data_IF_515378545215
#
_entry.id   IF_515378545215
#
_cell.length_a   1.000
_cell.length_b   1.000
_cell.length_c   1.000
_cell.angle_alpha   90.00
_cell.angle_beta   90.00
_cell.angle_gamma   90.00
#
_symmetry.space_group_name_H-M   'P 1'
#
loop_
_entity.id
_entity.type
_entity.pdbx_description
1 polymer ?
#
# COMPACT_ATOMS: atom_id res chain seq x y z
N UNK A 1 3.30 -17.76 -14.20
CA UNK A 1 3.18 -16.20 -14.81
C UNK A 1 3.87 -15.74 -14.18
N UNK A 2 4.40 -14.33 -15.01
CA UNK A 2 4.90 -12.82 -13.67
C UNK A 2 4.03 -12.28 -13.37
N UNK A 3 3.76 -12.49 -11.86
CA UNK A 3 2.91 -11.62 -11.12
C UNK A 3 3.99 -10.94 -10.25
N UNK A 4 4.74 -9.57 -10.82
CA UNK A 4 5.84 -9.35 -10.05
C UNK A 4 5.19 -7.09 -10.19
N UNK A 5 4.97 -7.02 -8.92
CA UNK A 5 4.27 -5.40 -8.77
C UNK A 5 5.59 -4.58 -8.87
N UNK A 6 7.11 -4.79 -8.86
CA UNK A 6 7.97 -3.93 -9.14
C UNK A 6 8.18 -3.40 -10.92
N UNK A 7 8.13 -2.32 -11.05
CA UNK A 7 8.11 -1.63 -12.25
C UNK A 7 9.69 -2.02 -12.84
N UNK A 8 9.60 -1.70 -14.30
CA UNK A 8 11.23 -1.59 -15.02
C UNK A 8 11.83 -0.80 -14.82
N UNK A 9 13.08 -0.64 -14.81
CA UNK A 9 14.46 0.24 -14.30
C UNK A 9 13.88 1.17 -15.32
N UNK A 10 13.22 0.95 -17.10
CA UNK A 10 13.29 2.52 -17.82
C UNK A 10 11.56 3.22 -17.27
N UNK A 11 10.66 2.63 -16.74
CA UNK A 11 9.96 3.44 -15.57
C UNK A 11 10.27 4.20 -14.74
N UNK A 12 11.51 3.43 -13.72
CA UNK A 12 11.49 4.05 -12.81
C UNK A 12 12.63 5.43 -12.93
N UNK A 13 13.40 5.48 -14.21
CA UNK A 13 14.02 6.20 -14.44
C UNK A 13 13.20 7.66 -15.12
N UNK A 14 12.01 7.78 -15.21
CA UNK A 14 11.66 8.73 -15.56
C UNK A 14 11.07 9.68 -14.27
N UNK A 15 11.47 8.90 -13.28
CA UNK A 15 10.87 9.42 -11.82
C UNK A 15 12.27 10.53 -11.48
N UNK A 16 13.31 9.68 -11.81
CA UNK A 16 14.47 10.42 -11.23
C UNK A 16 14.72 11.95 -11.91
N UNK A 17 15.45 12.58 -11.59
CA UNK A 17 15.58 14.27 -11.34
C UNK A 17 15.29 15.25 -12.61
N UNK A 18 15.66 14.41 -14.07
CA UNK A 18 15.35 14.62 -15.39
C UNK A 18 14.54 14.21 -15.85
N UNK A 19 13.84 13.33 -15.58
CA UNK A 19 12.48 12.40 -15.99
C UNK A 19 11.98 13.53 -16.21
N UNK A 20 10.44 12.90 -16.99
CA UNK A 20 9.37 13.46 -17.20
C UNK A 20 8.31 12.99 -16.38
N UNK A 21 8.61 12.79 -15.43
CA UNK A 21 7.74 12.35 -13.96
C UNK A 21 8.94 12.68 -12.78
N UNK A 22 9.97 13.57 -12.24
CA UNK A 22 10.36 14.13 -11.54
C UNK A 22 9.21 14.86 -10.23
N UNK A 23 8.74 15.78 -11.40
CA UNK A 23 7.43 16.77 -10.57
C UNK A 23 6.95 15.99 -9.38
N UNK A 24 6.67 14.36 -9.99
CA UNK A 24 5.54 13.65 -8.82
C UNK A 24 6.05 12.86 -8.00
N UNK A 25 7.46 13.03 -8.02
CA UNK A 25 8.41 12.54 -7.11
C UNK A 25 9.10 13.44 -6.19
N UNK A 26 9.45 14.39 -6.77
CA UNK A 26 9.31 15.39 -5.42
C UNK A 26 8.24 16.38 -4.97
N UNK A 27 6.93 16.20 -5.33
CA UNK A 27 5.93 16.32 -4.76
C UNK A 27 5.29 15.17 -3.52
N UNK A 28 5.95 13.90 -3.89
CA UNK A 28 5.89 12.68 -2.87
C UNK A 28 7.11 13.18 -1.83
N UNK A 29 7.99 13.48 -1.98
CA UNK A 29 9.13 13.57 -0.99
C UNK A 29 9.27 15.45 -0.30
N UNK A 30 8.10 16.02 -0.90
CA UNK A 30 7.67 17.41 0.25
C UNK A 30 7.50 16.94 1.51
N UNK A 31 8.22 17.86 2.59
CA UNK A 31 7.57 17.57 4.07
C UNK A 31 6.26 17.87 4.35
N UNK A 32 5.73 16.85 4.52
CA UNK A 32 4.07 17.05 4.83
C UNK A 32 2.96 16.78 4.13
N UNK A 33 3.40 16.35 2.60
CA UNK A 33 2.26 16.17 1.49
C UNK A 33 1.77 15.02 1.92
N UNK A 34 1.94 14.16 2.57
CA UNK A 34 0.77 12.89 3.32
C UNK A 34 0.71 11.45 2.16
N UNK A 35 1.93 12.48 1.11
CA UNK A 35 1.56 11.06 0.07
C UNK A 35 2.84 9.90 -0.40
N UNK A 36 2.02 9.08 -0.45
CA UNK A 36 2.49 7.31 -0.64
C UNK A 36 2.50 7.09 -1.93
N UNK A 37 3.91 6.63 -2.52
CA UNK A 37 3.95 5.66 -4.00
C UNK A 37 4.53 4.61 -3.94
N UNK A 38 3.47 3.77 -4.79
CA UNK A 38 3.55 2.16 -4.29
C UNK A 38 4.11 1.69 -5.91
N UNK A 39 4.40 0.68 -6.32
CA UNK A 39 4.73 -0.08 -7.65
C UNK A 39 3.61 -0.60 -8.27
N UNK A 40 3.30 -1.03 -8.99
CA UNK A 40 2.25 -1.78 -9.30
C UNK A 40 2.38 -2.34 -11.38
N UNK A 41 3.96 -2.94 -10.77
CA UNK A 41 4.28 -3.58 -12.31
C UNK A 41 3.30 -4.70 -13.36
N UNK A 42 2.64 -5.18 -11.95
CA UNK A 42 1.01 -6.33 -12.55
C UNK A 42 0.45 -6.07 -13.14
N UNK A 43 0.34 -4.65 -13.50
CA UNK A 43 -0.59 -3.86 -14.39
C UNK A 43 -0.19 -3.70 -15.59
N UNK A 44 -1.32 -3.93 -16.50
CA UNK A 44 -0.69 -3.91 -18.20
C UNK A 44 -1.43 -3.09 -18.39
N UNK A 45 -0.84 -1.02 -18.64
CA UNK A 45 0.53 -1.62 -18.88
C UNK A 45 1.22 -1.16 -16.93
N UNK A 46 2.11 -1.21 -17.07
CA UNK A 46 2.90 -1.41 -15.91
C UNK A 46 2.43 0.25 -15.15
N UNK A 47 2.18 0.66 -13.75
CA UNK A 47 1.65 1.82 -13.25
C UNK A 47 2.56 1.74 -11.90
N UNK A 48 2.57 3.23 -11.57
CA UNK A 48 3.11 3.68 -10.22
C UNK A 48 1.40 4.22 -9.51
N UNK A 49 1.23 3.99 -8.70
CA UNK A 49 0.13 4.69 -7.85
C UNK A 49 0.20 5.23 -6.93
N UNK A 50 -0.16 6.77 -6.26
CA UNK A 50 0.55 7.47 -5.35
C UNK A 50 -0.73 7.69 -4.40
N UNK A 51 -1.12 7.77 -3.06
CA UNK A 51 -1.73 7.75 -2.27
C UNK A 51 -1.74 8.89 -1.18
N UNK A 52 -2.81 9.11 -1.07
CA UNK A 52 -3.41 10.04 0.04
C UNK A 52 -4.55 9.57 1.11
N UNK A 53 -3.72 9.43 2.39
CA UNK A 53 -4.68 8.26 3.19
C UNK A 53 -5.18 7.01 2.74
N UNK A 54 -4.27 6.24 2.46
CA UNK A 54 -4.59 4.82 1.42
C UNK A 54 -5.67 5.28 0.49
N UNK A 55 -6.11 6.86 -0.02
CA UNK A 55 -7.03 6.96 -1.32
C UNK A 55 -6.19 7.28 -2.77
N UNK A 56 -6.41 6.40 -3.50
CA UNK A 56 -5.60 7.17 -5.26
C UNK A 56 -5.73 8.49 -5.34
N UNK A 57 -4.78 9.14 -5.26
CA UNK A 57 -4.35 10.71 -5.82
C UNK A 57 -4.13 10.62 -7.20
N UNK A 58 -3.09 9.66 -7.73
CA UNK A 58 -2.57 9.79 -9.23
C UNK A 58 -2.54 8.37 -9.50
N UNK A 59 -2.73 7.92 -10.40
CA UNK A 59 -2.12 6.48 -10.94
C UNK A 59 -1.39 6.65 -12.23
N UNK A 60 -0.11 6.75 -12.37
CA UNK A 60 0.50 6.73 -13.15
C UNK A 60 1.08 5.60 -14.35
N UNK A 61 1.09 5.63 -15.43
CA UNK A 61 1.44 4.84 -16.46
C UNK A 61 1.88 5.20 -18.09
N UNK A 62 3.00 4.03 -17.91
CA UNK A 62 3.54 4.41 -19.56
C UNK A 62 2.12 4.30 -20.67
N UNK A 63 2.08 5.19 -21.87
CA UNK A 63 1.05 4.94 -23.07
C UNK A 63 2.15 5.35 -24.10
N UNK A 64 1.72 5.18 -25.40
CA UNK A 64 2.12 5.02 -26.55
C UNK A 64 2.76 6.67 -26.87
N UNK A 65 2.63 7.44 -26.38
CA UNK A 65 2.85 9.04 -26.45
C UNK A 65 2.90 9.66 -25.23
N UNK A 66 3.68 8.73 -24.24
CA UNK A 66 4.45 9.20 -22.98
C UNK A 66 3.95 8.94 -21.98
N UNK A 67 3.28 9.74 -21.12
CA UNK A 67 2.90 9.10 -19.59
C UNK A 67 1.20 9.44 -19.55
N UNK A 68 0.36 8.58 -18.78
CA UNK A 68 -1.10 8.71 -18.75
C UNK A 68 -1.03 8.72 -16.82
N UNK A 69 -1.63 9.75 -16.93
CA UNK A 69 -1.85 10.43 -15.27
C UNK A 69 -3.24 9.95 -15.04
N UNK A 70 -3.56 9.16 -14.21
CA UNK A 70 -5.52 8.88 -13.78
C UNK A 70 -5.62 9.59 -12.78
N UNK A 71 -6.78 9.80 -12.52
CA UNK A 71 -7.25 10.48 -10.78
C UNK A 71 -8.50 9.70 -10.88
N UNK A 72 -9.15 9.73 -9.28
CA UNK A 72 -10.32 9.09 -8.77
C UNK A 72 -11.51 9.93 -8.39
N UNK A 73 -12.01 9.60 -9.57
CA UNK A 73 -13.26 10.94 -9.24
C UNK A 73 -14.42 10.14 -8.34
N UNK A 74 -14.47 8.62 -8.49
CA UNK A 74 -14.96 7.48 -7.03
C UNK A 74 -15.45 8.50 -5.60
N UNK A 75 -14.18 8.90 -5.66
CA UNK A 75 -14.13 9.54 -3.89
C UNK A 75 -15.63 10.49 -4.03
N UNK A 76 -15.74 11.47 -4.49
CA UNK A 76 -16.93 12.11 -4.83
C UNK A 76 -18.08 11.76 -5.19
N UNK A 77 -19.60 12.41 -4.85
CA UNK A 77 -20.78 11.99 -5.03
C UNK A 77 -21.37 12.87 -5.68
N UNK A 78 -22.40 12.67 -6.54
CA UNK A 78 -23.81 13.94 -6.70
C UNK A 78 -23.06 15.31 -7.58
N UNK A 79 -23.58 16.42 -7.26
CA UNK A 79 -23.51 17.71 -7.98
C UNK A 79 -21.48 18.02 -7.86
N UNK A 80 -20.56 17.63 -6.68
CA UNK A 80 -19.71 17.40 -5.97
C UNK A 80 -19.18 17.14 -7.59
N UNK A 81 -19.12 15.82 -7.67
CA UNK A 81 -18.61 15.02 -8.63
C UNK A 81 -18.61 15.66 -10.14
N UNK A 82 -19.22 16.44 -10.80
CA UNK A 82 -19.67 17.12 -11.50
C UNK A 82 -18.90 18.41 -11.71
N UNK A 83 -18.59 19.23 -10.80
CA UNK A 83 -17.67 20.20 -10.12
C UNK A 83 -15.84 19.91 -10.01
N UNK A 84 -16.18 18.30 -9.77
CA UNK A 84 -14.42 17.93 -9.68
C UNK A 84 -13.89 17.71 -11.16
N UNK A 85 -15.02 17.41 -12.01
CA UNK A 85 -14.93 16.43 -12.90
C UNK A 85 -14.51 17.80 -14.12
N UNK A 86 -15.54 19.20 -13.95
CA UNK A 86 -14.97 20.27 -14.22
C UNK A 86 -14.18 21.20 -14.58
N UNK A 87 -13.81 21.06 -13.07
CA UNK A 87 -12.12 21.71 -12.61
C UNK A 87 -11.42 21.05 -12.89
N UNK A 88 -10.81 19.63 -12.88
CA UNK A 88 -10.37 18.68 -13.80
C UNK A 88 -9.86 19.16 -15.24
N UNK A 89 -10.99 19.48 -16.10
CA UNK A 89 -11.11 19.25 -17.40
C UNK A 89 -10.62 20.73 -17.69
N UNK A 90 -10.65 21.85 -16.85
CA UNK A 90 -10.06 23.47 -17.34
C UNK A 90 -8.65 23.27 -17.72
N UNK A 91 -7.97 24.53 -18.41
CA UNK A 91 -6.53 24.53 -18.84
C UNK A 91 -6.02 24.74 -17.61
N UNK A 92 -4.71 24.53 -17.33
CA UNK A 92 -3.81 24.01 -17.90
C UNK A 92 -3.73 22.39 -17.93
N UNK A 93 -4.58 21.85 -16.63
CA UNK A 93 -4.45 20.48 -16.57
C UNK A 93 -5.35 19.81 -17.55
N UNK A 94 -6.10 19.85 -17.88
CA UNK A 94 -7.04 19.31 -19.50
C UNK A 94 -7.41 18.10 -19.20
N UNK A 95 -7.98 17.39 -18.43
CA UNK A 95 -8.15 16.30 -18.20
C UNK A 95 -9.43 15.56 -18.91
N UNK A 96 -9.41 14.46 -19.52
CA UNK A 96 -10.72 13.93 -20.37
C UNK A 96 -11.58 12.97 -19.22
N UNK A 97 -12.59 13.98 -19.09
CA UNK A 97 -13.36 13.35 -18.33
C UNK A 97 -14.85 12.96 -18.88
N UNK A 98 -15.19 13.10 -20.20
CA UNK A 98 -16.47 12.74 -20.93
C UNK A 98 -16.39 11.31 -21.07
N UNK A 99 -15.54 10.44 -21.52
CA UNK A 99 -16.12 9.11 -21.83
C UNK A 99 -16.35 7.99 -20.04
N UNK A 100 -17.23 7.40 -20.41
CA UNK A 100 -17.76 6.34 -19.64
C UNK A 100 -16.98 5.97 -18.80
N UNK A 101 -15.06 5.57 -18.99
CA UNK A 101 -14.27 5.40 -18.03
C UNK A 101 -13.55 6.90 -17.17
N UNK A 102 -13.69 7.78 -18.16
CA UNK A 102 -13.25 8.89 -17.73
C UNK A 102 -14.34 9.72 -16.64
N UNK A 103 -15.41 9.26 -16.49
CA UNK A 103 -15.98 9.83 -15.41
C UNK A 103 -15.94 9.79 -13.99
N UNK A 104 -15.55 8.36 -13.86
CA UNK A 104 -15.03 7.45 -12.94
C UNK A 104 -13.38 8.17 -12.49
N UNK A 105 -12.84 7.83 -13.38
CA UNK A 105 -11.32 7.62 -13.60
C UNK A 105 -10.59 9.16 -14.75
N UNK A 106 -11.03 10.20 -14.82
CA UNK A 106 -10.40 11.03 -15.46
C UNK A 106 -9.19 11.08 -15.45
N UNK A 107 -8.42 11.33 -17.27
CA UNK A 107 -7.16 10.92 -17.26
C UNK A 107 -6.58 12.17 -18.15
N UNK A 108 -5.36 12.32 -18.15
CA UNK A 108 -4.50 13.33 -19.34
C UNK A 108 -3.30 12.32 -19.73
N UNK A 109 -2.71 12.48 -21.05
CA UNK A 109 -1.92 11.90 -21.64
C UNK A 109 -0.62 13.16 -21.92
N UNK A 110 0.34 13.29 -21.06
CA UNK A 110 1.69 14.42 -21.67
C UNK A 110 2.48 13.48 -21.82
N UNK A 111 3.76 14.11 -22.43
CA UNK A 111 5.13 13.43 -22.90
C UNK A 111 6.22 14.04 -21.60
N UNK A 112 5.59 15.04 -20.60
CA UNK A 112 6.40 15.87 -19.48
C UNK A 112 5.24 16.42 -18.60
N UNK A 113 5.42 16.25 -17.20
CA UNK A 113 5.00 17.38 -16.38
C UNK A 113 5.48 18.58 -15.68
N UNK A 114 4.95 19.74 -15.43
CA UNK A 114 5.79 20.72 -14.69
C UNK A 114 4.91 20.49 -13.19
N UNK A 115 5.81 21.44 -11.96
CA UNK A 115 5.36 21.53 -11.33
C UNK A 115 4.25 22.48 -10.72
N UNK A 116 3.60 23.09 -11.74
CA UNK A 116 2.22 23.55 -11.87
C UNK A 116 1.19 22.80 -11.72
N UNK A 117 1.51 21.74 -12.86
CA UNK A 117 0.54 20.31 -13.28
C UNK A 117 0.39 19.60 -11.92
N UNK A 118 1.28 19.46 -11.41
CA UNK A 118 1.77 18.58 -10.18
C UNK A 118 1.21 18.95 -8.62
N UNK A 119 1.15 20.01 -8.52
CA UNK A 119 0.88 20.96 -7.22
C UNK A 119 -1.00 21.03 -7.44
N UNK A 120 -1.59 21.59 -9.28
CA UNK A 120 -3.11 22.11 -8.84
C UNK A 120 -3.64 20.56 -9.08
N UNK A 121 -3.44 19.73 -9.17
CA UNK A 121 -4.19 18.59 -9.45
C UNK A 121 -3.70 17.75 -7.78
N UNK A 122 -2.11 18.19 -7.44
CA UNK A 122 -2.49 17.88 -5.49
C UNK A 122 -3.51 18.15 -4.62
N UNK A 123 -3.58 19.43 -4.50
CA UNK A 123 -4.40 20.24 -4.01
C UNK A 123 -5.90 20.00 -4.16
N UNK A 124 -6.19 19.62 -5.62
CA UNK A 124 -8.10 19.27 -5.73
C UNK A 124 -7.88 17.61 -5.73
N UNK A 125 -7.35 16.88 -6.19
CA UNK A 125 -7.76 15.86 -5.23
C UNK A 125 -7.26 15.57 -3.77
N UNK A 126 -6.21 16.00 -3.11
CA UNK A 126 -6.36 15.84 -1.66
C UNK A 126 -7.61 16.59 -0.93
N UNK A 127 -8.10 18.00 -1.36
CA UNK A 127 -9.14 18.65 -1.34
C UNK A 127 -9.87 17.95 -1.33
N UNK A 128 -10.75 17.32 -2.21
CA UNK A 128 -11.71 16.17 -2.42
C UNK A 128 -11.44 14.92 -1.92
N UNK A 129 -10.27 13.90 -1.11
CA UNK A 129 -10.33 13.56 -0.53
C UNK A 129 -10.65 14.08 1.16
N UNK A 130 -9.83 14.77 1.54
CA UNK A 130 -10.18 15.33 2.92
C UNK A 130 -12.08 15.66 2.73
N UNK A 131 -12.44 16.70 2.16
CA UNK A 131 -13.70 16.65 2.10
C UNK A 131 -14.97 15.66 1.84
N UNK A 132 -14.26 14.62 1.51
CA UNK A 132 -15.60 13.31 1.10
C UNK A 132 -15.33 12.45 2.57
N UNK A 133 -13.94 12.21 2.38
CA UNK A 133 -13.54 10.93 3.48
C UNK A 133 -13.02 11.81 4.70
N UNK A 134 -13.92 12.68 5.62
CA UNK A 134 -13.68 12.80 6.60
C UNK A 134 -13.64 12.17 7.72
N UNK A 135 -12.54 12.55 8.95
CA UNK A 135 -12.02 11.92 9.78
C UNK A 135 -12.58 10.15 10.15
N UNK A 136 -13.73 9.96 10.52
CA UNK A 136 -14.95 8.94 11.28
C UNK A 136 -15.32 7.60 9.95
N UNK A 137 -15.33 7.75 8.64
CA UNK A 137 -15.62 6.86 8.08
C UNK A 137 -14.55 5.69 7.20
N UNK A 138 -13.91 6.55 7.25
CA UNK A 138 -12.49 5.36 6.40
C UNK A 138 -11.01 5.58 7.72
N UNK A 139 -11.34 5.13 8.91
CA UNK A 139 -10.12 5.26 10.21
C UNK A 139 -9.50 4.15 9.96
N UNK A 140 -9.63 3.30 9.25
CA UNK A 140 -9.15 1.76 9.08
C UNK A 140 -8.07 2.14 7.93
N UNK A 141 -8.20 2.64 6.85
CA UNK A 141 -7.51 3.24 5.93
C UNK A 141 -6.44 3.85 6.02
N UNK A 142 -7.00 5.16 7.15
CA UNK A 142 -6.06 6.08 7.98
C UNK A 142 -4.95 5.63 8.34
N UNK A 143 -5.23 4.61 9.45
CA UNK A 143 -4.37 3.59 10.29
C UNK A 143 -3.61 2.84 9.35
N UNK A 144 -3.79 2.50 8.33
CA UNK A 144 -2.98 1.38 7.33
C UNK A 144 -1.87 2.16 7.15
N UNK A 145 -1.91 3.37 6.59
CA UNK A 145 -1.20 4.29 6.08
C UNK A 145 -0.18 5.03 6.91
N UNK A 146 -1.11 5.17 8.27
CA UNK A 146 -0.17 5.30 9.74
C UNK A 146 0.73 4.60 10.21
N UNK A 147 0.42 2.98 9.94
CA UNK A 147 1.05 2.09 10.46
C UNK A 147 2.57 2.07 8.87
N UNK A 148 1.83 1.95 8.17
CA UNK A 148 3.36 1.96 6.88
C UNK A 148 4.10 2.98 6.70
N UNK A 149 4.19 3.99 7.17
CA UNK A 149 4.67 5.31 7.73
C UNK A 149 5.68 5.20 8.99
N UNK A 150 4.89 4.51 9.70
CA UNK A 150 5.91 4.10 11.20
C UNK A 150 6.92 3.26 10.86
N UNK A 151 6.06 1.87 9.96
CA UNK A 151 6.95 0.73 10.00
C UNK A 151 7.91 1.24 8.42
N UNK A 152 7.89 2.12 7.68
CA UNK A 152 8.90 2.14 7.14
C UNK A 152 9.92 2.75 7.39
N UNK A 153 10.06 3.22 8.98
CA UNK A 153 11.21 3.76 9.60
C UNK A 153 12.14 2.87 9.83
N UNK A 154 11.68 1.58 9.60
CA UNK A 154 12.35 0.26 10.46
C UNK A 154 13.44 -0.21 9.91
N UNK A 155 15.12 0.16 10.61
CA UNK A 155 15.98 -0.74 10.31
C UNK A 155 16.12 -1.98 10.67
N UNK A 156 15.71 -2.45 11.42
CA UNK A 156 15.80 -3.89 11.80
C UNK A 156 14.54 -4.08 12.64
N UNK A 157 13.63 -5.20 13.19
CA UNK A 157 12.41 -5.38 13.10
C UNK A 157 11.51 -5.29 11.99
N UNK A 158 10.40 -4.71 11.66
CA UNK A 158 9.31 -5.03 10.70
C UNK A 158 9.39 -4.16 10.31
N UNK A 159 10.06 -3.63 8.58
CA UNK A 159 9.98 -3.32 7.26
C UNK A 159 9.08 -3.11 6.35
N UNK A 160 7.69 -2.52 6.10
CA UNK A 160 6.45 -2.58 5.16
C UNK A 160 6.63 -2.33 4.15
N UNK A 161 7.13 -2.98 2.40
CA UNK A 161 7.30 -2.53 1.70
C UNK A 161 6.19 -2.52 0.73
N UNK A 162 4.85 -2.73 0.65
CA UNK A 162 3.58 -2.42 0.26
C UNK A 162 2.63 -2.02 1.22
N UNK A 163 1.57 -1.11 0.61
CA UNK A 163 0.49 -0.35 1.34
C UNK A 163 -0.90 -1.42 1.09
N UNK A 164 -1.03 -1.69 -0.40
CA UNK A 164 -2.24 -2.90 -0.55
C UNK A 164 -1.59 -3.94 -1.59
N UNK A 165 -1.80 -4.87 -1.00
CA UNK A 165 -1.71 -6.18 -1.74
C UNK A 165 -2.93 -6.64 -2.39
N UNK A 166 -2.51 -6.65 -3.87
CA UNK A 166 -3.67 -7.19 -4.93
C UNK A 166 -2.57 -8.44 -6.02
N UNK A 167 -2.81 -9.59 -5.63
CA UNK A 167 -2.26 -10.66 -6.55
C UNK A 167 -3.63 -10.83 -8.19
N UNK A 168 -3.03 -10.50 -9.20
CA UNK A 168 -3.28 -10.59 -10.41
C UNK A 168 -3.94 -12.20 -10.44
N UNK A 169 -5.56 -12.15 -10.76
CA UNK A 169 -5.83 -13.70 -10.97
C UNK A 169 -6.08 -14.54 -10.03
N UNK A 170 -5.77 -14.10 -8.65
CA UNK A 170 -6.11 -14.96 -7.39
C UNK A 170 -7.29 -15.18 -7.62
N UNK A 171 -7.45 -16.63 -7.05
CA UNK A 171 -9.08 -17.01 -6.53
C UNK A 171 -9.23 -16.95 -4.68
N UNK A 172 -7.82 -17.06 -4.42
CA UNK A 172 -8.02 -17.28 -2.79
C UNK A 172 -8.51 -15.57 -2.46
N UNK A 173 -9.04 -16.12 -1.61
CA UNK A 173 -10.28 -15.19 -0.81
C UNK A 173 -8.98 -14.32 0.68
N UNK A 174 -9.72 -13.24 1.01
CA UNK A 174 -8.83 -12.99 2.50
C UNK A 174 -7.57 -12.59 2.44
N UNK A 175 -7.27 -11.70 1.04
CA UNK A 175 -5.71 -11.37 1.00
C UNK A 175 -5.97 -10.45 2.13
N UNK A 176 -4.01 -10.60 2.37
CA UNK A 176 -3.76 -9.29 3.14
C UNK A 176 -3.99 -8.27 3.15
N UNK A 177 -3.75 -7.29 4.07
CA UNK A 177 -3.62 -6.02 3.50
C UNK A 177 -2.20 -5.58 3.12
N UNK A 178 -1.09 -5.70 3.51
CA UNK A 178 0.01 -5.22 3.32
C UNK A 178 1.04 -5.98 3.34
N UNK A 179 2.55 -5.81 2.83
CA UNK A 179 3.16 -6.74 3.09
C UNK A 179 4.64 -6.49 3.54
N UNK A 180 5.28 -7.28 4.09
CA UNK A 180 6.53 -6.67 4.63
C UNK A 180 7.78 -7.64 4.57
N UNK A 181 9.30 -7.26 4.94
CA UNK A 181 10.45 -8.23 5.57
C UNK A 181 10.44 -7.98 6.84
N UNK A 182 10.66 -8.95 7.34
CA UNK A 182 11.30 -9.44 8.86
C UNK A 182 12.79 -8.88 8.83
N UNK A 183 13.34 -8.20 10.02
CA UNK A 183 15.27 -7.93 10.06
C UNK A 183 15.58 -8.39 10.85
N UNK A 184 16.62 -9.38 11.50
CA UNK A 184 17.17 -9.23 12.58
C UNK A 184 18.54 -8.90 12.52
N UNK A 185 19.06 -8.09 13.52
CA UNK A 185 20.69 -7.55 13.24
C UNK A 185 20.73 -6.59 12.10
N UNK A 186 19.81 -6.57 11.40
CA UNK A 186 19.77 -5.83 9.92
C UNK A 186 19.86 -6.57 8.89
N UNK A 187 19.67 -8.07 9.09
CA UNK A 187 19.68 -8.82 7.98
C UNK A 187 18.32 -9.58 7.85
N UNK A 188 17.65 -9.89 6.40
CA UNK A 188 16.06 -10.27 6.11
C UNK A 188 16.13 -11.59 6.94
N UNK A 189 14.86 -11.84 6.93
CA UNK A 189 14.71 -13.34 7.75
C UNK A 189 13.44 -13.78 7.26
N UNK A 190 12.51 -13.00 7.25
CA UNK A 190 10.75 -13.47 6.23
C UNK A 190 10.44 -12.14 5.59
N UNK A 191 9.47 -13.09 4.85
CA UNK A 191 8.60 -12.17 4.17
C UNK A 191 7.19 -12.19 5.32
N UNK A 192 6.17 -11.05 5.33
CA UNK A 192 5.34 -10.94 6.40
C UNK A 192 4.45 -10.37 5.94
N UNK A 193 3.00 -11.31 5.65
CA UNK A 193 1.86 -10.97 5.74
C UNK A 193 1.13 -10.43 6.49
N UNK A 194 0.69 -9.21 6.15
CA UNK A 194 -0.44 -8.10 7.42
C UNK A 194 -1.45 -8.02 6.82
N UNK A 195 -2.41 -8.47 7.84
CA UNK A 195 -3.51 -7.80 8.14
C UNK A 195 -4.18 -7.09 9.18
N UNK A 196 -4.95 -6.10 8.76
CA UNK A 196 -5.02 -4.79 10.19
C UNK A 196 -6.38 -4.83 10.24
N UNK A 197 -6.85 -4.52 11.76
CA UNK A 197 -8.21 -4.81 11.97
C UNK A 197 -8.66 -3.33 12.58
N UNK A 198 -9.57 -2.74 12.48
CA UNK A 198 -9.79 -1.44 13.14
C UNK A 198 -11.33 -1.72 13.99
N UNK A 199 -11.95 -2.67 13.60
CA UNK A 199 -13.64 -2.60 13.89
C UNK A 199 -13.68 -3.86 14.72
N UNK A 200 -14.30 -4.19 16.03
CA UNK A 200 -14.84 -5.49 16.89
C UNK A 200 -15.63 -6.18 15.19
N UNK A 201 -16.83 -5.89 14.76
CA UNK A 201 -17.47 -6.44 13.35
C UNK A 201 -16.45 -7.13 12.57
N UNK A 202 -15.23 -6.62 12.51
CA UNK A 202 -14.36 -7.02 11.33
C UNK A 202 -13.82 -8.13 11.87
N UNK A 203 -13.64 -8.80 13.00
CA UNK A 203 -13.25 -9.48 13.82
C UNK A 203 -13.96 -10.74 14.04
N UNK A 204 -14.91 -10.60 14.08
CA UNK A 204 -16.32 -11.67 14.47
C UNK A 204 -16.36 -12.73 13.60
N UNK A 205 -16.41 -13.52 13.44
CA UNK A 205 -16.67 -15.04 12.35
C UNK A 205 -17.66 -14.78 11.65
N UNK A 206 -16.88 -14.53 10.38
CA UNK A 206 -18.04 -14.60 9.35
C UNK A 206 -16.86 -14.55 7.59
N UNK A 207 -17.64 -14.16 6.93
CA UNK A 207 -16.77 -14.14 5.24
C UNK A 207 -15.26 -13.52 5.64
N UNK A 208 -14.95 -12.99 6.76
CA UNK A 208 -13.85 -11.65 6.84
C UNK A 208 -13.22 -11.43 8.17
N UNK A 209 -13.74 -12.55 9.00
CA UNK A 209 -13.54 -12.44 10.52
C UNK A 209 -12.00 -12.71 10.35
N UNK A 210 -11.56 -12.57 11.53
CA UNK A 210 -10.09 -13.46 12.34
C UNK A 210 -8.94 -14.43 11.68
N UNK A 211 -10.37 -15.29 11.73
CA UNK A 211 -10.35 -16.54 11.98
C UNK A 211 -9.70 -16.92 10.38
N UNK A 212 -11.12 -16.24 9.22
CA UNK A 212 -10.77 -16.38 7.98
C UNK A 212 -9.88 -15.68 7.18
N UNK A 213 -8.97 -14.80 8.02
CA UNK A 213 -7.52 -14.03 7.31
C UNK A 213 -6.65 -14.79 7.56
N UNK A 214 -6.44 -15.30 9.21
CA UNK A 214 -5.73 -16.14 9.15
C UNK A 214 -5.18 -17.62 8.33
N UNK A 215 -6.71 -18.48 7.99
CA UNK A 215 -6.95 -19.36 7.27
C UNK A 215 -6.36 -19.15 5.65
N UNK A 216 -7.01 -17.73 5.49
CA UNK A 216 -6.56 -17.11 3.91
C UNK A 216 -5.30 -17.15 3.79
N UNK A 217 -4.29 -16.22 4.57
CA UNK A 217 -3.13 -16.14 4.26
C UNK A 217 -2.07 -17.39 4.41
N UNK A 218 -2.86 -18.51 5.51
CA UNK A 218 -1.59 -19.73 5.73
C UNK A 218 -2.21 -20.58 4.23
N UNK A 219 -3.54 -20.75 3.65
CA UNK A 219 -3.60 -21.40 2.54
C UNK A 219 -2.87 -20.36 1.24
N UNK A 220 -2.80 -19.20 1.38
CA UNK A 220 -1.62 -18.63 0.57
C UNK A 220 -0.27 -18.90 0.20
N UNK A 221 0.21 -19.17 1.61
CA UNK A 221 1.39 -19.34 2.08
C UNK A 221 1.99 -21.08 1.64
N UNK A 222 1.06 -21.63 1.85
CA UNK A 222 1.22 -23.10 1.59
C UNK A 222 0.49 -23.62 0.13
N UNK A 223 -0.21 -22.89 -0.51
CA UNK A 223 -0.65 -23.24 -2.07
C UNK A 223 -0.26 -22.67 -3.14
N UNK A 224 -0.09 -21.14 -2.73
CA UNK A 224 0.76 -19.81 -4.08
C UNK A 224 1.74 -20.33 -4.65
N UNK A 225 1.22 -20.36 -5.55
CA UNK A 225 2.30 -19.98 -7.04
C UNK A 225 3.43 -18.96 -7.15
N UNK A 226 3.04 -17.99 -6.45
CA UNK A 226 3.99 -16.77 -6.49
C UNK A 226 5.15 -16.52 -5.27
N UNK A 227 5.06 -17.44 -4.54
CA UNK A 227 5.65 -17.30 -2.88
C UNK A 227 7.15 -16.66 -3.49
N UNK A 228 7.74 -16.88 -4.77
CA UNK A 228 8.88 -16.82 -5.40
C UNK A 228 9.34 -14.95 -5.81
N UNK A 229 7.75 -15.06 -6.53
CA UNK A 229 7.51 -13.65 -6.87
C UNK A 229 7.97 -12.84 -5.93
N UNK A 230 7.01 -12.92 -4.68
CA UNK A 230 7.22 -12.00 -3.28
C UNK A 230 7.97 -12.05 -2.65
N UNK A 231 9.07 -12.98 -2.91
CA UNK A 231 10.90 -12.67 -2.55
C UNK A 231 11.34 -11.93 -3.75
N UNK A 232 11.27 -12.01 -4.80
CA UNK A 232 11.93 -11.15 -5.94
C UNK A 232 11.20 -9.56 -5.63
N UNK A 233 9.93 -9.60 -5.46
CA UNK A 233 9.09 -8.05 -5.28
C UNK A 233 9.88 -7.76 -4.26
N UNK A 234 9.93 -8.11 -3.13
CA UNK A 234 10.60 -7.88 -1.85
C UNK A 234 11.83 -6.93 -2.13
N UNK A 235 12.76 -7.71 -2.88
CA UNK A 235 14.04 -7.47 -3.36
C UNK A 235 13.98 -6.23 -4.30
N UNK A 236 13.26 -5.69 -5.15
CA UNK A 236 12.94 -5.10 -6.38
C UNK A 236 12.47 -3.74 -5.64
N UNK A 237 11.07 -4.03 -4.71
CA UNK A 237 10.59 -2.57 -4.39
C UNK A 237 11.39 -2.20 -3.94
N UNK A 238 12.24 -2.75 -2.71
CA UNK A 238 13.15 -2.17 -1.77
C UNK A 238 14.00 -1.69 -2.62
N UNK A 239 14.81 -2.65 -3.56
CA UNK A 239 15.66 -1.91 -4.28
C UNK A 239 15.47 -0.02 -4.54
N UNK A 240 14.13 -0.26 -5.51
CA UNK A 240 13.70 0.75 -6.14
C UNK A 240 13.28 1.87 -5.25
N UNK A 241 12.77 1.95 -4.09
CA UNK A 241 12.72 2.29 -3.05
C UNK A 241 14.26 3.15 -2.73
N UNK A 242 15.15 2.76 -2.40
CA UNK A 242 16.82 2.84 -2.37
C UNK A 242 17.26 4.08 -3.51
N UNK A 243 17.01 3.66 -4.61
CA UNK A 243 17.13 4.59 -5.65
C UNK A 243 16.47 5.44 -5.86
N UNK A 244 15.31 5.60 -5.43
CA UNK A 244 14.48 6.81 -4.96
C UNK A 244 14.94 7.53 -3.97
N UNK A 245 15.09 7.19 -3.14
CA UNK A 245 15.82 7.80 -2.08
C UNK A 245 13.88 7.66 -0.69
N UNK A 246 12.87 7.10 -1.12
CA UNK A 246 11.80 6.31 -0.38
C UNK A 246 11.53 5.69 0.77
N UNK A 247 10.98 6.50 1.34
CA UNK A 247 10.61 5.25 2.62
C UNK A 247 11.43 4.39 3.78
N UNK A 248 12.46 5.74 3.63
CA UNK A 248 13.90 4.76 4.65
C UNK A 248 14.20 3.62 4.70
N UNK A 249 14.66 3.22 3.21
CA UNK A 249 15.12 1.70 3.03
C UNK A 249 15.90 0.94 4.23
N UNK A 250 15.47 -0.23 4.03
CA UNK A 250 16.85 -1.02 5.22
C UNK A 250 18.41 -0.62 4.61
N UNK A 251 19.45 -0.84 5.17
CA UNK A 251 20.84 -0.79 4.73
C UNK A 251 20.34 -1.74 3.45
N UNK A 252 20.42 -2.89 4.12
CA UNK A 252 20.73 -4.19 3.67
C UNK A 252 19.56 -4.69 3.03
N UNK A 253 19.04 -4.78 1.38
CA UNK A 253 18.03 -4.68 0.64
C UNK A 253 18.21 -6.55 0.33
N UNK A 254 17.13 -7.76 0.79
CA UNK A 254 16.96 -8.61 1.05
C UNK A 254 17.27 -9.28 -0.42
N UNK A 255 18.04 -10.58 -0.82
CA UNK A 255 18.64 -11.68 -1.54
C UNK A 255 16.79 -12.33 -1.31
N UNK A 256 16.47 -12.45 -2.45
CA UNK A 256 15.33 -13.67 -3.24
C UNK A 256 15.70 -15.08 -2.27
N UNK A 257 17.11 -15.76 -2.24
CA UNK A 257 17.48 -16.28 -1.40
C UNK A 257 17.38 -16.61 0.05
N UNK A 258 17.81 -15.50 0.73
CA UNK A 258 17.57 -15.50 2.07
C UNK A 258 16.49 -15.33 2.11
N UNK A 259 15.01 -15.50 1.85
CA UNK A 259 14.00 -15.00 2.27
C UNK A 259 12.82 -16.19 2.56
N UNK A 260 13.37 -17.31 3.11
CA UNK A 260 13.19 -18.42 2.92
C UNK A 260 11.87 -18.95 3.76
N UNK A 261 11.50 -17.63 4.89
CA UNK A 261 10.42 -18.14 5.48
C UNK A 261 9.23 -17.27 5.23
N UNK A 262 7.89 -17.74 5.32
CA UNK A 262 7.34 -16.79 5.26
C UNK A 262 6.27 -16.67 6.61
N UNK A 263 5.68 -15.67 7.47
CA UNK A 263 5.35 -14.94 8.43
C UNK A 263 3.65 -14.51 8.28
N UNK A 264 2.97 -14.58 9.36
CA UNK A 264 1.62 -13.84 9.47
C UNK A 264 1.81 -12.80 10.11
N UNK A 265 1.25 -11.59 10.32
CA UNK A 265 0.73 -10.86 11.02
C UNK A 265 -0.40 -10.31 11.45
N UNK A 266 -1.55 -10.02 12.49
CA UNK A 266 -2.44 -9.15 12.73
C UNK A 266 -2.28 -7.90 13.31
N UNK A 267 -2.60 -7.08 12.79
CA UNK A 267 -2.04 -5.71 13.28
C UNK A 267 -3.87 -5.53 13.95
N UNK A 268 -4.08 -5.44 15.40
CA UNK A 268 -5.29 -4.27 15.90
C UNK A 268 -5.45 -3.17 16.36
N UNK A 269 -6.52 -2.70 16.23
CA UNK A 269 -6.68 -0.82 16.47
C UNK A 269 -7.96 -0.90 16.78
N UNK A 270 -8.07 0.03 17.64
CA UNK A 270 -9.38 0.66 18.19
C UNK A 270 -10.52 -0.74 18.87
N UNK A 271 -11.23 -0.40 18.56
CA UNK A 271 -12.61 -1.84 19.47
C UNK A 271 -11.95 -3.07 18.49
N UNK A 272 -11.41 -3.36 17.80
CA UNK A 272 -10.65 -4.68 17.64
C UNK A 272 -9.70 -5.52 18.54
N UNK A 273 -9.13 -4.49 19.54
CA UNK A 273 -8.21 -4.81 20.43
C UNK A 273 -9.29 -4.85 21.70
N UNK A 274 -9.96 -4.74 21.88
CA UNK A 274 -11.27 -4.61 22.89
C UNK A 274 -11.98 -6.53 22.35
N UNK A 275 -11.78 -6.28 20.98
CA UNK A 275 -12.70 -7.46 20.83
C UNK A 275 -11.29 -9.14 21.30
N UNK A 276 -10.13 -8.74 20.67
CA UNK A 276 -9.12 -9.58 20.69
C UNK A 276 -9.24 -9.82 22.30
N UNK A 277 -9.32 -8.87 23.43
CA UNK A 277 -8.88 -8.94 24.94
C UNK A 277 -9.66 -10.10 25.12
N UNK A 278 -11.27 -9.81 24.40
CA UNK A 278 -12.43 -10.49 25.26
C UNK A 278 -12.50 -12.03 24.80
N UNK A 279 -11.66 -12.50 23.76
CA UNK A 279 -11.65 -13.40 22.74
C UNK A 279 -10.56 -14.46 22.87
N UNK A 280 -9.27 -13.75 23.52
CA UNK A 280 -7.90 -13.99 23.72
C UNK A 280 -7.77 -15.83 23.82
N UNK A 281 -8.45 -16.14 24.75
CA UNK A 281 -7.94 -17.52 24.88
C UNK A 281 -8.37 -18.08 23.48
N UNK A 282 -9.53 -18.06 23.30
CA UNK A 282 -10.00 -18.77 22.13
C UNK A 282 -9.35 -18.55 20.68
N UNK A 283 -8.77 -17.30 20.13
CA UNK A 283 -8.31 -16.69 19.70
C UNK A 283 -6.43 -17.57 19.41
N UNK A 284 -6.21 -17.65 20.64
CA UNK A 284 -4.56 -17.97 20.55
C UNK A 284 -4.94 -19.42 20.65
N UNK A 285 -5.80 -20.35 20.81
CA UNK A 285 -5.87 -21.84 20.80
C UNK A 285 -6.10 -22.20 19.24
N UNK A 286 -7.01 -21.52 18.68
CA UNK A 286 -7.48 -21.42 17.27
C UNK A 286 -6.11 -21.60 16.42
N UNK A 287 -4.97 -20.40 16.85
CA UNK A 287 -3.69 -20.39 16.63
C UNK A 287 -2.47 -21.58 16.32
N UNK A 288 -2.53 -21.67 17.98
CA UNK A 288 -1.76 -23.34 18.05
C UNK A 288 -2.21 -24.27 17.31
N UNK A 289 -3.67 -24.86 17.87
CA UNK A 289 -4.41 -25.79 16.90
C UNK A 289 -4.37 -25.74 15.63
N UNK A 290 -3.86 -24.91 14.67
CA UNK A 290 -3.88 -24.86 13.76
C UNK A 290 -2.29 -24.73 13.11
N UNK A 291 -1.50 -24.50 13.91
CA UNK A 291 0.31 -24.28 13.77
C UNK A 291 0.27 -23.03 13.01
N UNK A 292 -0.54 -22.06 13.10
CA UNK A 292 -0.12 -20.79 12.19
C UNK A 292 1.20 -19.81 12.82
N UNK A 293 2.07 -19.69 12.13
CA UNK A 293 3.15 -19.07 12.20
C UNK A 293 2.71 -17.57 11.99
N UNK A 294 1.95 -16.85 13.43
CA UNK A 294 1.00 -15.69 13.71
C UNK A 294 1.39 -14.82 14.61
N UNK A 295 1.46 -13.86 14.55
CA UNK A 295 1.71 -13.16 15.64
C UNK A 295 0.52 -11.65 15.55
N UNK A 296 -0.07 -11.67 17.05
CA UNK A 296 -0.90 -10.80 17.03
C UNK A 296 -0.44 -9.96 18.00
N UNK A 297 -0.74 -8.27 17.27
CA UNK A 297 -0.29 -7.34 18.07
C UNK A 297 -0.97 -5.99 17.87
N UNK A 298 -1.08 -5.64 19.21
CA UNK A 298 -2.10 -4.20 19.45
C UNK A 298 -1.84 -2.78 19.17
N UNK A 299 -2.15 -1.86 18.18
CA UNK A 299 -1.52 -1.11 17.65
C UNK A 299 -1.84 -0.33 18.86
N UNK A 300 -1.53 -0.01 19.93
CA UNK A 300 -1.71 1.36 21.13
C UNK A 300 -0.54 2.45 20.96
N UNK A 301 -0.95 3.95 21.61
CA UNK A 301 0.44 5.17 21.09
C UNK A 301 1.75 4.65 21.33
N UNK A 302 1.46 3.62 22.34
CA UNK A 302 3.19 3.86 23.16
C UNK A 302 3.75 2.58 23.20
N UNK A 303 3.25 1.49 23.48
CA UNK A 303 3.77 0.24 23.77
C UNK A 303 4.03 -0.43 22.49
N UNK A 304 3.28 -0.16 21.31
CA UNK A 304 3.48 -0.93 20.32
C UNK A 304 4.68 -0.88 19.50
N UNK A 305 5.24 0.37 19.65
CA UNK A 305 6.82 0.45 18.42
C UNK A 305 7.55 -0.87 18.94
N UNK A 306 8.29 -0.76 20.53
CA UNK A 306 9.24 -1.48 21.04
C UNK A 306 8.39 -3.18 20.53
N UNK A 307 7.31 -3.47 20.50
CA UNK A 307 7.60 -5.16 19.56
C UNK A 307 7.39 -4.96 18.57
N UNK A 308 7.24 -4.40 17.48
CA UNK A 308 8.06 -4.21 15.83
C UNK A 308 9.39 -4.01 15.69
N UNK A 309 10.12 -2.82 16.76
CA UNK A 309 11.25 -2.90 16.37
C UNK A 309 12.32 -3.44 17.17
N UNK A 310 11.90 -3.87 18.39
CA UNK A 310 12.78 -5.02 19.01
C UNK A 310 12.95 -6.68 19.01
N UNK A 311 13.55 -6.97 18.46
CA UNK A 311 14.01 -8.50 18.39
C UNK A 311 14.18 -8.64 19.99
N UNK A 312 12.86 -9.18 20.70
CA UNK A 312 13.53 -9.95 22.26
C UNK A 312 14.61 -10.63 22.17
N UNK A 313 15.76 -9.51 22.74
CA UNK A 313 16.67 -10.26 23.54
C UNK A 313 16.38 -10.20 24.62
#
# INVERSE_FOLDING_TARGET
MNDNRSVSKQFLEAFLEKGALSPFLAKVKEKNSGLQLRFRGNNTPEAVTIYYNNHVVWKISRYARGYKIEVSANHVKGLQRSELLEKLQQEPLCFITKSEHAKSYPYVVKNSFDDYFVNSTYNIMVGAIKEYFGSRKYREKRIQQELFETLTESQDGLYVYDLEFKQKNNKLENEPDMLAVRYSGGEPQAIVLIEVKSKWKACEDGKSGLTKHLEGMKLYINESPYLNNRKQEAHDIISAYKGLKLHNPPKNVPDPEDLNNFEMMIILTDSAVDYYKEHEGIINMHIQGNNYNCKIVEWTERKTQRLLFDNQK
#
